data_IF_366897195000
#
_entry.id   IF_366897195000
#
_cell.length_a   1.000
_cell.length_b   1.000
_cell.length_c   1.000
_cell.angle_alpha   90.00
_cell.angle_beta   90.00
_cell.angle_gamma   90.00
#
_symmetry.space_group_name_H-M   'P 1'
#
loop_
_entity.id
_entity.type
_entity.pdbx_description
1 polymer ?
#
# COMPACT_ATOMS: atom_id res chain seq x y z
N UNK A 1 8.83 3.44 18.09
CA UNK A 1 8.72 2.08 17.33
C UNK A 1 9.10 2.68 16.51
N UNK A 2 9.03 3.90 15.91
CA UNK A 2 9.13 4.88 14.35
C UNK A 2 11.14 5.12 14.39
N UNK A 3 11.58 5.35 15.08
CA UNK A 3 12.92 5.58 15.64
C UNK A 3 13.93 4.04 15.49
N UNK A 4 13.79 2.96 16.06
CA UNK A 4 13.75 1.88 16.54
C UNK A 4 13.66 0.89 14.88
N UNK A 5 12.47 1.47 14.14
CA UNK A 5 12.94 1.06 12.76
C UNK A 5 13.72 1.57 11.81
N UNK A 6 14.28 2.92 11.85
CA UNK A 6 14.76 3.89 11.01
C UNK A 6 15.93 3.13 11.38
N UNK A 7 16.77 3.11 12.75
CA UNK A 7 17.96 2.70 12.79
C UNK A 7 18.25 1.53 12.73
N UNK A 8 17.47 0.42 12.34
CA UNK A 8 17.13 -1.12 12.06
C UNK A 8 17.57 -1.30 10.50
N UNK A 9 16.98 -0.10 9.79
CA UNK A 9 16.51 0.13 8.84
C UNK A 9 18.32 0.19 8.18
N UNK A 10 18.77 1.24 9.03
CA UNK A 10 20.53 1.80 8.52
C UNK A 10 21.64 0.37 8.00
N UNK A 11 21.23 -0.84 8.73
CA UNK A 11 21.97 -1.89 8.62
C UNK A 11 21.84 -2.91 6.81
N UNK A 12 20.68 -1.77 6.61
CA UNK A 12 19.87 -2.76 4.87
C UNK A 12 21.11 -2.72 4.25
N UNK A 13 21.24 -3.81 3.24
CA UNK A 13 21.77 -3.29 2.02
C UNK A 13 21.09 -2.80 1.10
N UNK A 14 22.01 -2.08 -0.04
CA UNK A 14 21.13 -1.18 -1.31
C UNK A 14 20.15 -1.66 -1.74
N UNK A 15 18.99 -1.50 -1.72
CA UNK A 15 17.87 -2.05 -2.62
C UNK A 15 17.55 -1.40 -4.39
N UNK A 16 18.10 -1.81 -5.34
CA UNK A 16 18.17 -1.53 -6.53
C UNK A 16 16.70 -2.55 -7.29
N UNK A 17 16.12 -3.11 -6.94
CA UNK A 17 15.27 -3.45 -7.36
C UNK A 17 14.86 -4.58 -6.36
N UNK A 18 13.08 -4.75 -6.49
CA UNK A 18 12.88 -5.64 -5.34
C UNK A 18 12.62 -7.40 -6.13
N UNK A 19 13.04 -7.60 -5.01
CA UNK A 19 13.20 -9.29 -5.19
C UNK A 19 11.70 -10.40 -5.46
N UNK A 20 11.94 -11.12 -6.62
CA UNK A 20 10.80 -11.96 -6.45
C UNK A 20 10.64 -13.30 -6.42
N UNK A 21 9.67 -13.44 -6.08
CA UNK A 21 9.47 -15.77 -6.03
C UNK A 21 8.02 -15.96 -6.07
N UNK A 22 8.18 -17.16 -6.27
CA UNK A 22 7.14 -17.67 -6.99
C UNK A 22 5.71 -18.06 -5.93
N UNK A 23 6.94 -18.82 -4.39
CA UNK A 23 6.14 -19.51 -3.82
C UNK A 23 6.97 -19.46 -2.59
N UNK A 24 6.29 -19.18 -1.31
CA UNK A 24 6.91 -19.21 -0.02
C UNK A 24 5.62 -19.15 0.69
N UNK A 25 6.60 -20.62 1.43
CA UNK A 25 5.47 -20.97 2.61
C UNK A 25 5.78 -20.14 3.60
N UNK A 26 5.14 -20.31 4.82
CA UNK A 26 5.08 -19.15 6.22
C UNK A 26 7.00 -19.01 6.42
N UNK A 27 7.48 -20.58 6.47
CA UNK A 27 8.62 -20.37 7.43
C UNK A 27 9.56 -19.66 6.37
N UNK A 28 9.65 -19.76 4.94
CA UNK A 28 10.31 -19.04 3.68
C UNK A 28 9.80 -17.73 3.80
N UNK A 29 9.09 -17.28 4.01
CA UNK A 29 8.33 -15.95 3.62
C UNK A 29 9.00 -15.06 4.81
N UNK A 30 8.54 -15.68 6.57
CA UNK A 30 8.69 -15.56 7.55
C UNK A 30 10.57 -14.76 7.69
N UNK A 31 11.55 -15.82 7.52
CA UNK A 31 12.39 -16.01 6.90
C UNK A 31 13.50 -14.53 6.17
N UNK A 32 12.37 -14.58 4.72
CA UNK A 32 12.79 -13.28 4.34
C UNK A 32 12.58 -12.19 4.77
N UNK A 33 11.29 -11.76 5.24
CA UNK A 33 10.47 -10.43 5.67
C UNK A 33 11.23 -10.24 7.22
N UNK A 34 12.06 -10.86 7.74
CA UNK A 34 12.90 -10.48 8.72
C UNK A 34 14.14 -9.96 8.21
N UNK A 35 14.39 -9.88 6.99
CA UNK A 35 15.95 -9.00 6.74
C UNK A 35 15.23 -7.71 6.02
N UNK A 36 13.71 -7.49 6.45
CA UNK A 36 13.55 -5.71 6.57
C UNK A 36 13.40 -5.38 5.12
N UNK A 37 13.63 -6.07 3.69
CA UNK A 37 13.66 -5.72 2.71
C UNK A 37 12.29 -5.72 2.21
N UNK A 38 11.93 -5.35 1.06
CA UNK A 38 10.37 -5.23 0.51
C UNK A 38 10.45 -6.84 -0.53
N UNK A 39 9.95 -7.53 -1.33
CA UNK A 39 9.58 -8.93 -1.98
C UNK A 39 8.16 -8.80 -2.45
N UNK A 40 8.73 -9.58 -3.61
CA UNK A 40 7.22 -9.78 -4.43
C UNK A 40 7.19 -11.18 -4.26
N UNK A 41 5.68 -11.73 -4.42
CA UNK A 41 5.07 -13.23 -4.41
C UNK A 41 4.50 -13.14 -5.43
N UNK A 42 5.05 -13.30 -6.67
CA UNK A 42 4.64 -13.39 -8.03
C UNK A 42 3.11 -14.47 -8.60
N UNK A 43 2.01 -14.37 -9.03
CA UNK A 43 0.94 -15.01 -9.51
C UNK A 43 0.00 -15.69 -8.11
N UNK A 44 0.47 -15.80 -6.45
CA UNK A 44 -0.05 -16.13 -5.81
C UNK A 44 -1.44 -15.86 -5.70
N UNK A 45 -1.77 -14.65 -6.02
CA UNK A 45 -3.33 -14.16 -5.38
C UNK A 45 -4.57 -14.82 -6.79
N UNK A 46 -3.72 -14.89 -7.97
CA UNK A 46 -4.53 -15.07 -9.22
C UNK A 46 -5.34 -16.07 -9.13
N UNK A 47 -5.54 -17.39 -7.89
CA UNK A 47 -6.47 -17.79 -7.46
C UNK A 47 -7.28 -18.03 -6.68
N UNK A 48 -7.59 -16.47 -6.60
CA UNK A 48 -8.84 -15.89 -5.63
C UNK A 48 -10.15 -15.87 -6.10
N UNK A 49 -10.63 -15.99 -5.88
CA UNK A 49 -12.15 -16.11 -6.50
C UNK A 49 -12.66 -14.99 -7.01
N UNK A 50 -12.32 -13.49 -6.72
CA UNK A 50 -12.37 -12.27 -6.64
C UNK A 50 -11.64 -11.98 -8.24
N UNK A 51 -10.37 -12.56 -8.37
CA UNK A 51 -9.65 -12.55 -9.17
C UNK A 51 -10.53 -12.57 -10.89
N UNK A 52 -11.62 -13.72 -10.36
CA UNK A 52 -12.43 -14.03 -11.79
C UNK A 52 -13.19 -12.82 -12.46
N UNK A 53 -14.03 -11.77 -10.97
CA UNK A 53 -14.82 -10.77 -11.54
C UNK A 53 -13.83 -10.00 -12.56
N UNK A 54 -15.49 -9.29 -13.64
CA UNK A 54 -15.36 -8.16 -14.09
C UNK A 54 -15.46 -6.69 -13.47
N UNK A 55 -15.59 -5.44 -13.60
CA UNK A 55 -16.01 -4.62 -13.42
C UNK A 55 -17.78 -4.78 -13.36
N UNK A 56 -18.37 -5.44 -14.65
CA UNK A 56 -19.31 -5.31 -14.52
C UNK A 56 -20.27 -6.14 -14.01
N UNK A 57 -19.27 -7.56 -13.62
CA UNK A 57 -19.86 -8.41 -12.43
C UNK A 57 -19.82 -7.93 -11.09
N UNK A 58 -18.83 -7.38 -11.10
CA UNK A 58 -18.69 -6.61 -9.33
C UNK A 58 -20.09 -5.42 -9.52
N UNK A 59 -20.59 -4.68 -10.61
CA UNK A 59 -21.41 -3.83 -10.61
C UNK A 59 -22.86 -5.18 -10.66
N UNK A 60 -22.95 -5.95 -11.12
CA UNK A 60 -24.42 -6.61 -10.97
C UNK A 60 -24.57 -7.36 -9.60
N UNK A 61 -23.38 -7.92 -9.25
CA UNK A 61 -23.45 -8.28 -7.56
C UNK A 61 -23.14 -7.27 -6.59
N UNK A 62 -23.05 -6.77 -6.59
CA UNK A 62 -22.15 -6.12 -5.19
C UNK A 62 -22.81 -4.31 -5.13
N UNK A 63 -23.30 -3.82 -6.38
CA UNK A 63 -23.98 -2.65 -6.62
C UNK A 63 -24.44 -1.31 -5.23
N UNK A 64 -24.99 -2.59 -4.48
CA UNK A 64 -25.74 -1.77 -3.53
C UNK A 64 -24.97 -1.81 -2.36
N UNK A 65 -23.39 -2.40 -2.04
CA UNK A 65 -22.63 -2.41 -1.53
C UNK A 65 -21.96 -0.73 -1.20
N UNK A 66 -22.09 -0.12 -0.16
CA UNK A 66 -21.37 1.15 0.70
C UNK A 66 -20.58 1.16 0.41
N UNK A 67 -19.69 2.30 -0.36
CA UNK A 67 -18.31 2.71 -0.87
C UNK A 67 -18.40 4.15 -0.27
N UNK A 68 -17.24 4.69 0.29
CA UNK A 68 -16.46 5.81 0.53
C UNK A 68 -15.12 5.95 -0.64
N UNK A 69 -15.96 7.09 -1.57
CA UNK A 69 -14.51 7.69 -2.55
C UNK A 69 -14.10 9.34 -2.06
N UNK A 70 -13.10 9.18 -2.46
CA UNK A 70 -12.15 10.25 -2.46
C UNK A 70 -12.35 10.93 -3.49
N UNK A 71 -12.33 12.77 -3.46
CA UNK A 71 -12.87 13.07 -4.73
C UNK A 71 -11.77 14.30 -4.47
N UNK A 72 -11.83 15.36 -5.56
CA UNK A 72 -11.38 16.64 -5.66
C UNK A 72 -9.57 16.51 -5.47
N UNK A 73 -9.06 17.04 -4.87
CA UNK A 73 -7.59 17.10 -4.47
C UNK A 73 -7.18 16.82 -3.32
N UNK A 74 -7.05 15.43 -3.64
CA UNK A 74 -6.80 14.36 -1.89
C UNK A 74 -5.58 13.89 -2.33
N UNK A 75 -4.93 14.20 -3.37
CA UNK A 75 -3.31 14.67 -3.20
C UNK A 75 -2.58 15.62 -2.11
N UNK A 76 -3.18 16.94 -2.99
CA UNK A 76 -2.42 18.31 -2.02
C UNK A 76 -3.25 18.22 -0.49
N UNK A 77 -4.49 17.63 -0.81
CA UNK A 77 -5.49 17.53 0.61
C UNK A 77 -4.94 15.90 2.17
N UNK A 78 -3.88 15.20 1.36
CA UNK A 78 -3.61 13.89 1.50
C UNK A 78 -3.52 13.50 3.34
N UNK A 79 -2.62 14.95 3.63
CA UNK A 79 -2.74 14.98 5.06
C UNK A 79 -3.48 16.35 5.52
N UNK A 80 -4.31 16.50 5.26
CA UNK A 80 -4.85 17.71 5.37
C UNK A 80 -6.25 16.99 6.21
N UNK A 81 -6.64 17.51 7.33
CA UNK A 81 -8.18 16.90 8.36
C UNK A 81 -9.38 16.83 7.35
N UNK A 82 -9.74 17.39 6.73
CA UNK A 82 -10.61 17.11 6.05
C UNK A 82 -10.49 16.84 4.57
N UNK A 83 -10.89 15.61 4.10
CA UNK A 83 -10.88 15.65 2.79
C UNK A 83 -11.79 15.11 2.02
N UNK A 84 -12.09 15.66 0.35
CA UNK A 84 -13.41 15.57 0.28
C UNK A 84 -13.89 14.17 -0.15
N UNK A 85 -14.84 13.34 0.43
CA UNK A 85 -15.35 12.20 0.26
C UNK A 85 -16.71 12.18 0.17
N UNK A 86 -17.36 11.07 -0.58
CA UNK A 86 -18.67 10.95 -1.52
C UNK A 86 -18.95 9.51 -0.86
N UNK A 87 -19.93 9.11 -0.02
CA UNK A 87 -20.39 8.38 0.26
C UNK A 87 -21.37 7.74 -0.93
N UNK A 88 -21.58 6.42 -1.42
CA UNK A 88 -22.41 6.01 -2.54
C UNK A 88 -22.32 4.68 -2.54
N UNK A 89 -23.25 4.52 -3.15
CA UNK A 89 -23.22 2.52 -3.55
C UNK A 89 -22.17 2.37 -4.72
N UNK A 90 -21.70 0.83 -4.61
CA UNK A 90 -20.58 0.42 -5.47
C UNK A 90 -20.93 0.68 -6.86
N UNK A 91 -22.15 0.54 -7.49
CA UNK A 91 -22.84 0.72 -8.43
C UNK A 91 -22.75 2.60 -9.29
N UNK A 92 -23.07 2.96 -8.09
CA UNK A 92 -22.49 4.32 -8.39
C UNK A 92 -21.53 5.06 -8.57
N UNK A 93 -20.88 4.67 -7.53
CA UNK A 93 -19.37 4.86 -7.45
C UNK A 93 -18.58 4.22 -9.28
N UNK A 94 -19.01 3.60 -9.96
CA UNK A 94 -18.37 2.42 -10.86
C UNK A 94 -19.43 3.71 -12.22
N UNK A 95 -20.12 4.29 -12.06
CA UNK A 95 -20.95 5.39 -12.79
C UNK A 95 -20.21 6.56 -12.87
N UNK A 96 -19.55 7.03 -11.71
CA UNK A 96 -19.07 8.12 -11.28
C UNK A 96 -17.60 7.77 -12.25
N UNK A 97 -16.75 6.81 -11.78
CA UNK A 97 -15.73 6.94 -12.43
C UNK A 97 -15.80 6.78 -14.15
N UNK A 98 -17.08 5.63 -14.43
CA UNK A 98 -17.28 5.78 -16.33
C UNK A 98 -17.37 7.59 -16.64
N UNK A 99 -18.33 8.20 -15.70
CA UNK A 99 -18.25 9.80 -16.21
C UNK A 99 -17.01 10.88 -16.19
N UNK A 100 -16.52 10.56 -15.22
CA UNK A 100 -15.16 11.16 -14.73
C UNK A 100 -14.75 11.64 -16.34
N UNK A 101 -13.89 12.74 -16.51
CA UNK A 101 -13.03 12.97 -17.27
C UNK A 101 -11.71 14.20 -16.79
N UNK A 102 -11.59 14.91 -15.83
CA UNK A 102 -10.76 15.65 -15.67
C UNK A 102 -10.17 15.64 -13.92
N UNK A 103 -9.53 16.19 -13.89
CA UNK A 103 -8.96 16.12 -12.24
C UNK A 103 -8.36 14.87 -12.05
N UNK A 104 -7.90 14.76 -10.49
CA UNK A 104 -7.79 13.58 -9.78
C UNK A 104 -9.10 12.79 -10.09
N UNK A 105 -8.71 11.65 -10.78
CA UNK A 105 -10.20 10.50 -10.80
C UNK A 105 -10.90 9.92 -9.08
N UNK A 106 -11.78 9.94 -9.31
CA UNK A 106 -12.51 9.37 -7.71
C UNK A 106 -12.07 8.14 -7.66
N UNK A 107 -11.62 7.78 -5.71
CA UNK A 107 -10.55 6.93 -5.54
C UNK A 107 -11.55 6.18 -4.41
N UNK A 108 -11.56 4.90 -4.41
CA UNK A 108 -12.14 4.13 -3.19
C UNK A 108 -10.52 4.04 -2.45
N UNK A 109 -10.48 4.24 -0.93
CA UNK A 109 -8.77 3.67 -0.24
C UNK A 109 -9.22 3.25 0.72
N UNK A 110 -8.28 2.40 1.31
CA UNK A 110 -8.88 2.38 3.05
C UNK A 110 -9.85 1.75 3.19
N UNK A 111 -10.52 1.25 2.57
CA UNK A 111 -11.98 1.00 2.65
C UNK A 111 -12.45 -0.44 3.38
N UNK A 112 -12.82 -0.52 4.36
CA UNK A 112 -13.20 -2.61 4.37
C UNK A 112 -14.49 -2.68 3.93
N UNK A 113 -14.30 -3.88 2.58
CA UNK A 113 -15.61 -4.22 2.14
C UNK A 113 -15.56 -6.00 2.39
N UNK A 114 -16.46 -6.33 3.18
CA UNK A 114 -16.42 -7.62 3.59
C UNK A 114 -17.21 -8.18 2.48
N UNK A 115 -17.92 -7.88 2.15
CA UNK A 115 -18.34 -8.75 0.55
C UNK A 115 -17.24 -9.01 0.18
N UNK A 116 -16.41 -8.02 -0.72
CA UNK A 116 -15.40 -8.60 -1.12
C UNK A 116 -13.90 -9.45 -0.70
N UNK A 117 -14.01 -9.13 0.39
CA UNK A 117 -12.98 -10.02 1.25
C UNK A 117 -13.12 -11.41 1.60
N UNK A 118 -14.67 -11.97 1.40
CA UNK A 118 -15.12 -13.46 1.52
C UNK A 118 -14.58 -14.03 0.68
N UNK A 119 -14.15 -13.32 -1.06
CA UNK A 119 -13.63 -13.87 -1.92
C UNK A 119 -12.04 -13.93 -2.00
N UNK A 120 -11.45 -13.21 -0.60
CA UNK A 120 -9.97 -13.65 -0.42
C UNK A 120 -9.21 -14.67 0.28
N UNK A 121 -8.46 -15.48 -0.22
CA UNK A 121 -7.78 -16.71 0.27
C UNK A 121 -6.17 -16.38 0.99
N UNK A 122 -6.47 -15.46 2.06
CA UNK A 122 -5.25 -14.79 3.08
C UNK A 122 -4.03 -15.70 2.99
N UNK A 123 -3.03 -15.61 2.89
CA UNK A 123 -1.73 -16.63 3.16
C UNK A 123 -1.89 -16.78 4.99
N UNK A 124 -1.49 -17.77 5.60
CA UNK A 124 -1.31 -17.48 7.10
C UNK A 124 0.05 -17.22 7.48
N UNK A 125 0.67 -16.45 7.05
CA UNK A 125 2.04 -15.66 6.76
C UNK A 125 2.49 -14.96 8.52
N UNK A 126 1.01 -14.51 8.96
CA UNK A 126 1.20 -14.08 10.12
C UNK A 126 0.06 -14.16 11.14
N UNK A 127 0.60 -14.35 12.34
CA UNK A 127 -0.18 -14.94 13.63
C UNK A 127 -1.49 -14.26 13.84
N UNK A 128 -1.44 -12.82 13.53
CA UNK A 128 -2.77 -11.68 13.92
C UNK A 128 -2.52 -11.16 12.57
N UNK A 129 -3.18 -10.36 11.76
CA UNK A 129 -3.69 -9.67 10.86
C UNK A 129 -4.70 -8.82 11.59
N UNK A 130 -4.59 -7.32 10.70
CA UNK A 130 -6.20 -6.09 10.60
C UNK A 130 -6.80 -6.47 9.75
N UNK A 131 -7.93 -6.19 9.41
CA UNK A 131 -8.58 -6.29 8.94
C UNK A 131 -8.22 -5.85 7.47
N UNK A 132 -9.00 -6.31 6.40
CA UNK A 132 -8.60 -6.11 4.77
C UNK A 132 -9.18 -4.74 4.20
N UNK A 133 -7.93 -3.70 3.57
CA UNK A 133 -8.26 -2.63 3.28
C UNK A 133 -8.35 -2.41 1.84
N UNK A 134 -9.66 -2.16 1.27
CA UNK A 134 -9.70 -2.31 -0.40
C UNK A 134 -9.05 -0.87 -1.01
N UNK A 135 -8.39 -1.01 -2.38
CA UNK A 135 -8.26 0.13 -2.89
C UNK A 135 -9.21 0.09 -4.13
N UNK A 136 -9.48 0.83 -5.12
CA UNK A 136 -10.02 0.81 -6.15
C UNK A 136 -10.75 1.74 -6.94
N UNK A 137 -10.51 2.38 -7.92
CA UNK A 137 -10.25 2.90 -8.82
C UNK A 137 -9.91 2.98 -10.42
N UNK A 138 -9.83 4.03 -11.62
CA UNK A 138 -9.43 4.24 -12.70
C UNK A 138 -7.87 4.52 -12.37
N UNK A 139 -7.46 4.28 -13.80
CA UNK A 139 -5.94 5.05 -13.88
C UNK A 139 -5.60 6.26 -13.61
N UNK A 140 -4.59 6.72 -13.08
CA UNK A 140 -4.42 8.05 -12.41
C UNK A 140 -4.66 7.95 -11.16
N UNK A 141 -5.13 7.24 -10.57
CA UNK A 141 -5.59 6.94 -8.85
C UNK A 141 -3.88 7.00 -8.09
N UNK A 142 -3.60 8.27 -6.88
CA UNK A 142 -2.49 8.34 -6.19
C UNK A 142 -3.09 7.83 -4.61
N UNK A 143 -1.83 7.41 -4.49
CA UNK A 143 -1.77 7.44 -2.49
C UNK A 143 0.15 7.89 -2.31
N UNK A 144 0.03 8.99 -2.17
CA UNK A 144 1.11 10.09 -2.09
C UNK A 144 1.77 9.02 -1.22
N UNK A 145 3.50 10.06 -1.25
CA UNK A 145 4.47 8.86 -0.75
C UNK A 145 4.46 8.99 1.10
N UNK A 146 4.05 7.59 1.57
CA UNK A 146 3.91 7.72 3.33
C UNK A 146 4.35 6.44 3.52
N UNK A 147 4.43 6.20 4.46
CA UNK A 147 5.02 4.97 5.91
C UNK A 147 3.71 4.69 6.72
N UNK A 148 3.74 3.32 6.72
CA UNK A 148 3.06 2.60 8.05
C UNK A 148 4.14 2.16 8.93
N UNK A 149 3.44 1.88 10.24
CA UNK A 149 4.15 1.19 11.43
C UNK A 149 4.06 -0.25 11.59
N UNK A 150 3.07 -0.75 10.56
CA UNK A 150 3.02 -2.27 10.60
C UNK A 150 3.42 -2.97 9.67
N UNK A 151 3.63 -4.08 9.89
CA UNK A 151 4.33 -5.08 8.50
C UNK A 151 3.14 -5.20 7.50
N UNK A 152 3.13 -4.90 6.45
CA UNK A 152 2.30 -4.42 5.02
C UNK A 152 2.25 -5.84 4.12
N UNK A 153 1.02 -6.92 3.75
CA UNK A 153 1.00 -7.56 2.14
C UNK A 153 -0.14 -6.94 1.36
N UNK A 154 0.04 -6.77 0.05
CA UNK A 154 -0.33 -5.87 -0.77
C UNK A 154 -0.85 -6.92 -1.80
N UNK A 155 -1.67 -7.27 -1.65
CA UNK A 155 -2.56 -8.30 -2.83
C UNK A 155 -3.03 -7.64 -4.04
N UNK A 156 -2.51 -7.41 -5.27
CA UNK A 156 -2.90 -6.92 -6.80
C UNK A 156 -4.21 -8.15 -7.43
N UNK A 157 -5.16 -7.57 -7.27
CA UNK A 157 -6.20 -8.37 -8.01
C UNK A 157 -6.70 -8.01 -9.04
N UNK A 158 -7.18 -6.65 -9.49
CA UNK A 158 -7.55 -6.34 -11.44
C UNK A 158 -6.09 -5.45 -11.17
N UNK A 159 -5.61 -4.89 -12.91
CA UNK A 159 -4.97 -3.93 -13.32
C UNK A 159 -3.60 -3.94 -12.78
N UNK A 160 -2.85 -2.67 -13.26
CA UNK A 160 -1.52 -2.55 -12.43
C UNK A 160 -1.29 -1.95 -11.89
N UNK A 161 -0.47 -1.41 -10.60
CA UNK A 161 0.28 -0.19 -10.13
C UNK A 161 1.42 -0.29 -9.97
N UNK A 162 2.04 1.20 -10.48
CA UNK A 162 3.34 1.59 -10.25
C UNK A 162 3.31 2.07 -8.50
N UNK A 163 4.38 1.22 -8.16
CA UNK A 163 4.94 1.36 -6.65
C UNK A 163 6.24 2.08 -6.45
N UNK A 164 7.08 2.97 -6.06
CA UNK A 164 7.81 4.06 -5.24
C UNK A 164 7.91 3.32 -4.01
N UNK A 165 9.24 3.04 -3.53
CA UNK A 165 9.54 2.16 -2.44
C UNK A 165 11.18 2.90 -1.54
N UNK A 166 11.49 3.41 -0.61
CA UNK A 166 12.52 4.22 0.28
C UNK A 166 12.68 4.07 1.64
N UNK A 167 13.41 3.20 1.79
CA UNK A 167 13.90 2.73 2.68
C UNK A 167 13.95 3.40 4.43
N UNK A 168 13.03 3.43 5.43
CA UNK A 168 13.10 3.82 6.68
C UNK A 168 13.86 5.02 6.84
N UNK A 169 15.76 4.39 6.84
CA UNK A 169 16.73 5.25 7.14
C UNK A 169 16.74 6.54 6.49
N UNK A 170 16.00 6.75 5.30
CA UNK A 170 16.32 7.66 4.27
C UNK A 170 14.85 8.69 4.78
N UNK A 171 14.57 9.21 5.71
CA UNK A 171 13.64 9.69 6.22
C UNK A 171 13.64 11.11 6.23
N UNK A 172 15.42 11.48 6.39
CA UNK A 172 15.63 12.98 6.39
C UNK A 172 15.54 13.40 4.97
N UNK A 173 15.65 12.63 4.03
CA UNK A 173 15.46 12.85 2.89
C UNK A 173 13.71 13.33 1.77
N UNK A 174 13.46 12.92 2.73
CA UNK A 174 11.87 12.67 1.96
C UNK A 174 10.50 13.51 2.70
N UNK A 175 11.41 14.85 3.38
CA UNK A 175 10.76 16.23 4.08
C UNK A 175 9.66 15.46 4.98
N UNK A 176 9.64 14.57 5.29
CA UNK A 176 8.47 13.92 6.25
C UNK A 176 7.88 14.59 6.75
N UNK A 177 6.52 14.81 7.15
CA UNK A 177 5.80 15.46 7.46
C UNK A 177 4.22 14.31 8.36
N UNK A 178 4.30 14.95 9.35
CA UNK A 178 3.06 14.26 10.40
C UNK A 178 2.19 14.45 9.96
N UNK A 179 1.00 13.90 9.49
CA UNK A 179 -0.33 14.19 9.46
C UNK A 179 -1.19 13.80 10.44
N UNK A 180 -0.99 12.49 11.11
CA UNK A 180 -1.59 12.16 12.94
C UNK A 180 -0.28 11.28 13.14
N UNK A 181 -0.84 11.05 14.92
CA UNK A 181 0.47 10.03 15.36
C UNK A 181 0.77 8.99 14.86
N UNK A 182 0.05 8.33 13.66
CA UNK A 182 0.50 7.19 12.84
C UNK A 182 0.24 7.35 11.21
N UNK A 183 0.80 8.10 10.43
CA UNK A 183 0.37 8.50 9.82
C UNK A 183 1.47 9.76 9.18
N UNK A 184 2.69 9.26 8.44
CA UNK A 184 3.80 9.87 8.08
C UNK A 184 3.82 10.06 6.76
N UNK A 185 3.80 11.37 5.96
CA UNK A 185 3.71 11.46 4.87
C UNK A 185 4.69 12.66 4.20
N UNK A 186 5.06 12.30 2.93
CA UNK A 186 6.12 13.16 2.13
C UNK A 186 5.45 13.90 1.49
N UNK A 187 6.04 15.32 1.24
CA UNK A 187 5.62 15.91 -0.16
C UNK A 187 6.48 15.69 -1.10
N UNK A 188 7.27 15.05 -1.23
CA UNK A 188 8.12 14.73 -2.33
C UNK A 188 7.30 13.60 -3.28
N UNK A 189 7.17 13.83 -4.37
CA UNK A 189 6.62 13.14 -5.81
C UNK A 189 7.64 12.60 -6.34
N UNK A 190 8.04 10.93 -6.07
CA UNK A 190 9.30 10.74 -7.26
C UNK A 190 8.65 10.48 -8.36
N UNK A 191 7.43 10.53 -9.12
CA UNK A 191 7.03 10.64 -10.55
C UNK A 191 7.30 11.97 -11.12
N UNK A 192 7.54 12.92 -10.35
CA UNK A 192 7.63 14.38 -10.71
C UNK A 192 8.41 15.49 -9.49
N UNK A 193 9.70 14.35 -9.18
CA UNK A 193 10.66 15.26 -8.67
C UNK A 193 10.95 17.01 -8.74
N UNK A 194 10.56 17.33 -7.97
CA UNK A 194 11.07 18.93 -7.48
C UNK A 194 12.24 19.07 -6.84
N UNK A 195 13.39 18.88 -7.27
CA UNK A 195 14.61 19.16 -6.36
C UNK A 195 15.40 20.58 -6.18
N UNK A 196 14.35 21.54 -6.42
CA UNK A 196 14.89 22.95 -6.08
C UNK A 196 13.58 23.69 -4.63
N UNK A 197 12.70 22.80 -4.59
CA UNK A 197 11.97 22.54 -3.15
C UNK A 197 12.55 21.72 -2.39
N UNK A 198 13.04 20.66 -3.04
CA UNK A 198 13.12 19.05 -2.47
C UNK A 198 14.36 18.62 -2.44
N UNK A 199 15.81 19.62 -2.17
CA UNK A 199 17.04 19.47 -2.75
C UNK A 199 17.69 17.71 -2.14
N UNK A 200 17.61 17.44 -1.02
CA UNK A 200 17.94 16.30 -0.36
C UNK A 200 16.95 15.03 -1.15
N UNK A 201 16.27 14.96 -1.83
CA UNK A 201 15.58 13.88 -2.30
C UNK A 201 16.04 13.24 -3.34
N UNK A 202 17.17 14.06 -3.64
CA UNK A 202 18.22 13.18 -4.78
C UNK A 202 19.16 12.43 -4.17
N UNK A 203 19.18 12.34 -2.76
CA UNK A 203 19.59 11.28 -1.98
C UNK A 203 19.08 10.14 -1.22
N UNK A 204 17.43 10.46 -1.87
CA UNK A 204 16.36 9.29 -1.29
C UNK A 204 16.24 8.25 -2.12
N UNK A 205 16.58 8.26 -3.45
CA UNK A 205 17.10 6.93 -4.31
C UNK A 205 15.81 5.76 -4.44
N UNK A 206 14.33 6.05 -4.79
CA UNK A 206 13.31 5.40 -4.59
C UNK A 206 13.92 4.53 -5.55
N UNK A 207 13.29 3.28 -5.56
CA UNK A 207 13.31 1.92 -5.93
C UNK A 207 11.64 1.56 -6.90
N UNK A 208 11.82 1.96 -7.91
CA UNK A 208 10.01 1.48 -8.49
C UNK A 208 9.94 0.09 -8.76
N UNK A 209 8.67 -0.58 -8.35
CA UNK A 209 8.38 -1.75 -9.10
C UNK A 209 6.95 -1.56 -9.51
N UNK A 210 6.62 -2.58 -10.35
CA UNK A 210 5.00 -2.56 -10.96
C UNK A 210 4.76 -4.29 -10.43
N UNK A 211 3.60 -3.55 -9.71
CA UNK A 211 2.79 -4.98 -9.35
C UNK A 211 1.32 -5.37 -10.04
N UNK A 212 1.22 -6.27 -10.74
CA UNK A 212 0.52 -6.96 -12.04
C UNK A 212 -0.86 -8.29 -11.12
N UNK A 213 -1.61 -7.90 -11.99
CA UNK A 213 -2.75 -9.26 -11.56
C UNK A 213 -2.17 -10.22 -11.16
N UNK A 214 -2.38 -10.55 -9.61
CA UNK A 214 -2.11 -11.94 -9.06
C UNK A 214 -0.76 -11.88 -8.37
N UNK A 215 -0.17 -11.17 -8.05
CA UNK A 215 1.06 -10.34 -7.82
C UNK A 215 0.66 -10.07 -5.86
N UNK A 216 1.53 -10.27 -5.12
CA UNK A 216 1.46 -10.09 -3.89
C UNK A 216 2.64 -9.54 -3.27
N UNK A 217 2.46 -8.06 -2.81
CA UNK A 217 3.94 -7.15 -2.57
C UNK A 217 3.94 -7.48 -0.57
N UNK A 218 5.36 -7.70 -0.50
CA UNK A 218 5.44 -7.26 1.41
C UNK A 218 5.97 -5.75 1.35
N UNK A 219 5.71 -5.38 1.54
CA UNK A 219 6.15 -4.13 2.40
C UNK A 219 6.41 -3.82 3.80
N UNK A 220 7.72 -4.05 4.30
CA UNK A 220 8.46 -3.96 5.99
C UNK A 220 7.60 -2.21 6.63
N UNK A 221 7.22 -3.16 7.41
CA UNK A 221 7.40 -1.61 8.47
C UNK A 221 8.38 -0.32 8.10
N UNK A 222 7.18 1.05 8.11
CA UNK A 222 8.23 2.12 7.91
C UNK A 222 8.97 2.49 6.41
N UNK A 223 8.56 1.39 5.78
CA UNK A 223 9.35 1.73 4.15
C UNK A 223 8.02 2.66 4.11
N UNK A 224 8.50 3.71 3.14
CA UNK A 224 8.00 4.48 2.45
C UNK A 224 7.62 3.98 0.93
N UNK A 225 6.15 4.16 0.77
CA UNK A 225 5.53 4.12 -0.69
C UNK A 225 4.56 4.97 -0.92
N UNK A 226 4.79 4.84 -2.33
CA UNK A 226 3.74 5.91 -3.23
C UNK A 226 3.15 5.38 -4.01
N UNK A 227 1.94 4.89 -4.47
CA UNK A 227 1.11 3.91 -5.07
C UNK A 227 0.50 4.77 -6.20
N UNK A 228 0.68 4.20 -7.80
CA UNK A 228 -0.45 4.99 -8.77
C UNK A 228 -1.29 3.55 -9.60
N UNK A 229 -2.54 4.06 -9.63
CA UNK A 229 -2.90 3.15 -10.45
C UNK A 229 -2.63 3.31 -12.23
N UNK A 230 -1.64 2.31 -13.00
CA UNK A 230 -1.52 2.71 -14.30
C UNK A 230 -2.71 2.09 -15.22
N UNK A 231 -3.77 1.31 -15.20
CA UNK A 231 -5.06 1.34 -15.63
C UNK A 231 -6.33 1.25 -14.17
N UNK A 232 -7.21 0.91 -14.72
CA UNK A 232 -8.66 0.51 -13.67
C UNK A 232 -7.84 -0.81 -12.94
N UNK A 233 -8.28 -0.50 -11.46
CA UNK A 233 -7.16 -1.01 -10.45
C UNK A 233 -8.12 -1.57 -9.71
N UNK A 234 -8.23 -3.23 -8.83
CA UNK A 234 -8.60 -2.89 -7.55
C UNK A 234 -7.40 -3.88 -6.78
N UNK A 235 -6.93 -3.39 -5.53
CA UNK A 235 -5.98 -4.41 -4.50
C UNK A 235 -6.78 -4.06 -3.42
N UNK A 236 -6.20 -5.38 -2.49
CA UNK A 236 -6.46 -5.08 -1.05
C UNK A 236 -5.18 -5.51 -0.14
N UNK A 237 -4.99 -5.19 0.88
CA UNK A 237 -4.06 -4.59 1.82
C UNK A 237 -4.54 -5.66 3.06
N UNK A 238 -3.25 -5.85 3.94
CA UNK A 238 -3.68 -6.02 5.13
C UNK A 238 -2.40 -5.93 6.10
N UNK A 239 -2.49 -4.96 7.23
CA UNK A 239 -1.21 -5.04 8.13
C UNK A 239 -1.44 -5.94 9.10
N UNK A 240 -0.10 -6.19 9.57
CA UNK A 240 0.12 -7.52 10.46
C UNK A 240 -0.33 -6.30 11.89
N UNK A 241 -0.49 -7.10 13.09
CA UNK A 241 -1.29 -6.95 14.04
C UNK A 241 0.37 -7.69 14.81
N UNK A 242 1.05 -7.50 14.73
CA UNK A 242 2.65 -7.98 15.53
C UNK A 242 3.75 -6.88 15.86
N UNK A 243 4.71 -6.93 16.28
CA UNK A 243 5.77 -6.95 16.13
C UNK A 243 6.55 -7.08 14.85
N UNK A 244 6.80 -5.77 14.05
CA UNK A 244 7.68 -5.52 13.25
C UNK A 244 8.69 -6.90 12.64
N UNK A 245 8.79 -7.59 11.92
CA UNK A 245 9.72 -8.49 11.54
C UNK A 245 11.15 -8.33 11.32
N UNK A 246 11.35 -7.08 10.87
CA UNK A 246 12.31 -6.54 10.96
C UNK A 246 13.02 -6.01 12.10
N UNK A 247 12.33 -5.51 13.36
CA UNK A 247 12.75 -5.12 14.48
C UNK A 247 13.12 -6.62 15.73
N UNK A 248 12.85 -7.69 15.13
CA UNK A 248 12.84 -9.19 15.65
C UNK A 248 14.13 -9.10 16.81
N UNK A 249 15.08 -8.61 16.76
CA UNK A 249 16.32 -8.55 17.54
C UNK A 249 16.92 -7.50 18.43
N UNK A 250 16.06 -6.28 18.23
CA UNK A 250 15.51 -5.27 18.99
C UNK A 250 15.25 -5.56 20.31
N UNK A 251 16.11 -5.65 21.73
CA UNK A 251 15.21 -6.20 22.75
C UNK A 251 14.38 -5.61 23.66
N UNK A 252 14.72 -3.93 23.56
CA UNK A 252 13.95 -3.37 24.31
C UNK A 252 12.49 -2.77 24.07
N UNK A 253 12.62 -3.84 22.74
CA UNK A 253 10.81 -3.65 22.14
C UNK A 253 10.33 -5.04 22.40
N UNK A 254 10.86 -6.31 23.08
CA UNK A 254 10.43 -7.10 23.08
C UNK A 254 9.49 -7.24 24.52
N UNK A 255 10.28 -6.34 25.66
CA UNK A 255 9.03 -6.26 27.08
C UNK A 255 8.27 -5.51 27.32
N UNK A 256 8.00 -4.75 25.91
CA UNK A 256 6.52 -3.85 26.08
C UNK A 256 5.41 -4.56 25.05
N UNK A 257 5.23 -5.77 24.97
CA UNK A 257 4.21 -6.46 23.66
C UNK A 257 3.37 -7.01 25.83
N UNK A 258 1.94 -6.59 26.04
CA UNK A 258 1.27 -7.05 27.13
C UNK A 258 1.01 -8.46 26.50
#
# INVERSE_FOLDING_TARGET
MRDAIRDASRKLPPLTAVPRFRTLDRAAFRAQAERGLPFMITGLVGRWPLCAFTPAALRARFGDVPVRARVGDYIGTAFAPDRAMRDLAMGEYLDLVADWKDGLPPYVGNLEINALNAMCHWPGYFGKMGPPRFWLGPAGTVTPLHCDYDDNIFAQIWGTKRIFLVPPHHDEFLYVREANPVLFGSPFDPERPDFDAYPLARRAAPVECIVEPGDMLYVPAGWYHQVRALTFALSVNRWARAMPLALKDVPSLRLAAP
#
